data_IF_460558441942
#
_entry.id   IF_460558441942
#
_cell.length_a   1.000
_cell.length_b   1.000
_cell.length_c   1.000
_cell.angle_alpha   90.00
_cell.angle_beta   90.00
_cell.angle_gamma   90.00
#
_symmetry.space_group_name_H-M   'P 1'
#
loop_
_entity.id
_entity.type
_entity.pdbx_description
1 polymer ?
#
# COMPACT_ATOMS: atom_id res chain seq x y z
N UNK A 1 -25.26 -47.67 41.19
CA UNK A 1 -23.90 -47.65 40.25
C UNK A 1 -24.98 -46.66 39.49
N UNK A 2 -23.50 -45.97 38.77
CA UNK A 2 -23.91 -45.19 37.20
C UNK A 2 -24.91 -43.88 37.48
N UNK A 3 -24.70 -42.69 37.83
CA UNK A 3 -25.20 -41.70 37.22
C UNK A 3 -24.67 -41.03 36.53
N UNK A 4 -25.66 -41.29 35.12
CA UNK A 4 -25.73 -41.05 34.02
C UNK A 4 -25.27 -39.22 33.99
N UNK A 5 -23.92 -38.88 33.85
CA UNK A 5 -23.85 -37.62 33.91
C UNK A 5 -23.74 -36.98 32.34
N UNK A 6 -25.06 -36.80 31.56
CA UNK A 6 -24.88 -36.72 30.18
C UNK A 6 -24.25 -35.05 30.25
N UNK A 7 -22.94 -35.11 29.28
CA UNK A 7 -22.55 -33.43 29.11
C UNK A 7 -23.60 -32.60 28.00
N UNK A 8 -23.63 -31.60 28.51
CA UNK A 8 -24.41 -30.56 27.89
C UNK A 8 -23.69 -29.94 26.68
N UNK A 9 -24.07 -30.49 25.81
CA UNK A 9 -23.76 -29.47 24.33
C UNK A 9 -23.93 -27.88 24.49
N UNK A 10 -23.26 -26.89 24.70
CA UNK A 10 -23.19 -25.56 24.84
C UNK A 10 -22.93 -25.15 23.42
N UNK A 11 -23.73 -25.22 22.35
CA UNK A 11 -24.36 -24.24 21.38
C UNK A 11 -25.79 -23.70 21.93
N UNK A 12 -25.07 -22.38 21.78
CA UNK A 12 -26.27 -21.11 22.04
C UNK A 12 -26.98 -21.11 23.35
N UNK A 13 -26.34 -19.90 24.16
CA UNK A 13 -26.97 -18.99 24.62
C UNK A 13 -25.79 -17.66 24.75
N UNK A 14 -26.17 -16.71 24.43
CA UNK A 14 -25.63 -15.47 23.80
C UNK A 14 -26.31 -14.96 25.11
N UNK A 15 -26.03 -14.09 26.16
CA UNK A 15 -26.51 -13.09 26.59
C UNK A 15 -25.46 -11.89 27.21
N UNK A 16 -24.75 -11.00 26.15
CA UNK A 16 -23.85 -10.20 26.49
C UNK A 16 -24.15 -9.84 27.68
N UNK A 17 -23.53 -9.23 28.41
CA UNK A 17 -24.12 -7.77 29.23
C UNK A 17 -23.06 -6.89 28.83
N UNK A 18 -24.06 -5.78 28.35
CA UNK A 18 -23.23 -4.85 27.75
C UNK A 18 -22.27 -3.90 28.73
N UNK A 19 -21.08 -3.37 27.83
CA UNK A 19 -19.73 -2.74 27.92
C UNK A 19 -20.25 -1.17 28.43
N UNK A 20 -19.62 -0.89 29.56
CA UNK A 20 -20.07 1.07 29.57
C UNK A 20 -19.26 1.59 28.60
N UNK A 21 -19.92 2.98 27.67
CA UNK A 21 -18.98 3.48 26.65
C UNK A 21 -18.11 4.14 27.69
N UNK A 22 -17.25 4.61 26.79
CA UNK A 22 -16.35 5.86 27.94
C UNK A 22 -14.59 5.41 27.24
N UNK A 23 -14.79 6.23 26.29
CA UNK A 23 -13.29 7.18 25.88
C UNK A 23 -12.43 5.67 25.36
N UNK A 24 -12.03 6.26 23.49
CA UNK A 24 -11.63 5.94 22.77
C UNK A 24 -9.92 5.41 23.53
N UNK A 25 -9.87 4.15 23.67
CA UNK A 25 -8.32 3.19 23.71
C UNK A 25 -8.06 2.43 23.05
N UNK A 26 -7.37 2.18 21.59
CA UNK A 26 -6.83 1.48 21.08
C UNK A 26 -5.95 0.96 21.54
N UNK A 27 -6.48 -0.14 22.80
CA UNK A 27 -5.56 -1.28 23.49
C UNK A 27 -5.77 -2.40 22.99
N UNK A 28 -4.82 -2.59 21.90
CA UNK A 28 -4.54 -4.07 21.56
C UNK A 28 -4.02 -5.07 23.10
N UNK A 29 -4.67 -6.04 23.03
CA UNK A 29 -4.42 -7.23 24.23
C UNK A 29 -4.00 -8.10 23.19
N UNK A 30 -3.00 -8.69 24.01
CA UNK A 30 -2.98 -10.32 23.34
C UNK A 30 -4.26 -11.29 23.49
N UNK A 31 -4.39 -11.75 22.44
CA UNK A 31 -5.57 -12.46 21.98
C UNK A 31 -5.23 -14.02 23.20
N UNK A 32 -4.19 -14.83 22.85
CA UNK A 32 -3.88 -15.55 23.69
C UNK A 32 -3.85 -15.31 24.77
N UNK A 33 -3.70 -14.27 26.01
CA UNK A 33 -3.97 -13.68 26.84
C UNK A 33 -5.08 -13.79 27.31
N UNK A 34 -5.72 -12.41 26.59
CA UNK A 34 -7.47 -12.67 26.89
C UNK A 34 -8.67 -13.71 26.48
N UNK A 35 -7.78 -14.63 25.58
CA UNK A 35 -8.66 -16.34 25.74
C UNK A 35 -8.19 -16.94 27.14
N UNK A 36 -6.82 -16.94 27.32
CA UNK A 36 -6.84 -17.73 28.78
C UNK A 36 -7.29 -17.41 29.54
N UNK A 37 -7.62 -15.81 30.25
CA UNK A 37 -8.43 -15.27 30.97
C UNK A 37 -9.81 -15.83 31.05
N UNK A 38 -10.36 -15.17 29.77
CA UNK A 38 -11.74 -15.89 29.77
C UNK A 38 -12.41 -17.28 30.36
N UNK A 39 -11.18 -18.29 29.82
CA UNK A 39 -11.40 -19.39 29.72
C UNK A 39 -11.51 -19.83 31.76
N UNK A 40 -10.10 -18.86 32.45
CA UNK A 40 -10.36 -19.02 33.48
C UNK A 40 -11.73 -18.93 34.35
N UNK A 41 -12.05 -17.88 33.95
CA UNK A 41 -13.14 -17.00 34.64
C UNK A 41 -14.31 -17.84 34.30
N UNK A 42 -14.61 -18.43 33.22
CA UNK A 42 -15.38 -19.35 33.09
C UNK A 42 -15.28 -20.87 33.79
N UNK A 43 -14.30 -21.34 34.21
CA UNK A 43 -14.43 -22.54 35.08
C UNK A 43 -14.81 -22.31 36.04
N UNK A 44 -14.10 -21.21 36.24
CA UNK A 44 -14.25 -20.95 38.46
C UNK A 44 -15.54 -20.24 38.29
N UNK A 45 -16.32 -19.78 37.36
CA UNK A 45 -17.58 -19.66 37.79
C UNK A 45 -18.90 -20.99 37.67
N UNK A 46 -18.45 -21.82 37.45
CA UNK A 46 -18.91 -23.14 36.98
C UNK A 46 -18.06 -23.92 38.25
N UNK A 47 -17.69 -23.43 39.24
CA UNK A 47 -16.93 -23.75 40.39
C UNK A 47 -16.36 -25.27 40.44
N UNK A 48 -15.19 -25.38 38.93
CA UNK A 48 -14.23 -25.96 39.35
C UNK A 48 -12.82 -25.21 40.40
N UNK A 49 -12.52 -26.13 41.04
CA UNK A 49 -11.26 -25.55 41.88
C UNK A 49 -10.06 -25.72 41.01
N UNK A 50 -9.44 -24.54 41.44
CA UNK A 50 -7.51 -24.46 41.00
C UNK A 50 -7.41 -25.30 40.10
N UNK A 51 -7.37 -26.34 40.80
CA UNK A 51 -6.47 -27.68 40.70
C UNK A 51 -7.03 -28.11 39.24
N UNK A 52 -8.30 -28.36 38.99
CA UNK A 52 -8.91 -29.02 38.06
C UNK A 52 -9.25 -28.12 37.22
N UNK A 53 -9.10 -26.45 36.96
CA UNK A 53 -8.83 -25.60 36.30
C UNK A 53 -7.42 -25.43 35.66
N UNK A 54 -6.09 -25.82 36.38
CA UNK A 54 -4.90 -26.29 35.72
C UNK A 54 -4.49 -27.31 34.77
N UNK A 55 -5.52 -28.46 35.19
CA UNK A 55 -5.48 -29.74 34.36
C UNK A 55 -6.18 -29.64 33.12
N UNK A 56 -7.01 -28.19 32.94
CA UNK A 56 -8.19 -28.65 31.71
C UNK A 56 -7.59 -27.76 30.92
N UNK A 57 -7.43 -26.64 31.39
CA UNK A 57 -6.09 -25.37 30.68
C UNK A 57 -5.13 -25.63 30.42
N UNK A 58 -4.74 -27.07 30.84
CA UNK A 58 -3.28 -27.64 30.39
C UNK A 58 -1.89 -26.47 30.79
N UNK A 59 -2.47 -25.47 32.09
CA UNK A 59 -1.36 -24.26 32.36
C UNK A 59 -1.15 -24.91 34.42
N UNK A 60 -0.15 -23.87 34.62
CA UNK A 60 0.67 -24.18 35.96
C UNK A 60 -0.53 -23.18 36.92
N UNK A 61 -0.33 -23.85 38.03
CA UNK A 61 -1.41 -23.61 39.51
C UNK A 61 -1.34 -21.66 39.66
N UNK A 62 -0.12 -21.44 39.43
CA UNK A 62 0.26 -20.33 39.38
C UNK A 62 -0.01 -19.48 39.09
N UNK A 63 -0.67 -19.37 37.48
CA UNK A 63 -1.29 -18.61 36.48
C UNK A 63 -2.29 -18.74 36.64
N UNK A 64 -3.09 -19.70 37.01
CA UNK A 64 -4.74 -19.69 37.57
C UNK A 64 -5.06 -19.13 38.39
N UNK A 65 -4.11 -18.65 39.81
CA UNK A 65 -4.35 -17.68 40.39
C UNK A 65 -3.88 -16.32 40.07
N UNK A 66 -2.68 -16.30 39.33
CA UNK A 66 -2.60 -14.98 38.80
C UNK A 66 -3.50 -14.19 38.11
N UNK A 67 -4.34 -14.98 36.90
CA UNK A 67 -5.31 -14.74 36.23
C UNK A 67 -6.55 -14.26 37.00
N UNK A 68 -7.49 -15.52 38.23
CA UNK A 68 -8.62 -15.07 38.68
C UNK A 68 -8.10 -13.95 39.60
N UNK A 69 -6.83 -13.28 40.18
CA UNK A 69 -7.14 -12.25 41.07
C UNK A 69 -6.02 -11.44 40.42
N UNK A 70 -5.72 -10.94 39.02
CA UNK A 70 -4.74 -10.21 38.58
C UNK A 70 -5.77 -9.14 38.03
N UNK A 71 -5.44 -7.87 37.77
CA UNK A 71 -6.38 -6.83 36.75
C UNK A 71 -5.91 -7.26 35.59
N UNK A 72 -7.45 -7.06 34.71
CA UNK A 72 -7.07 -7.96 33.36
C UNK A 72 -6.29 -6.75 32.21
N UNK A 73 -6.43 -5.41 32.57
CA UNK A 73 -5.42 -4.74 31.67
C UNK A 73 -4.11 -4.73 31.75
N UNK A 74 -3.44 -5.26 32.81
CA UNK A 74 -2.12 -5.68 33.32
C UNK A 74 -1.71 -7.05 32.88
N UNK A 75 -2.63 -7.45 32.53
CA UNK A 75 -2.77 -9.23 32.12
C UNK A 75 -2.55 -9.43 30.91
N UNK A 76 -3.59 -8.89 30.17
CA UNK A 76 -3.92 -9.24 28.74
C UNK A 76 -3.70 -7.92 27.91
N UNK A 77 -3.19 -6.70 28.32
CA UNK A 77 -2.44 -5.24 27.85
C UNK A 77 -1.29 -5.94 26.57
N UNK A 78 -1.45 -5.95 25.36
CA UNK A 78 0.02 -6.39 24.95
C UNK A 78 1.12 -5.29 25.23
N UNK A 79 2.28 -5.97 25.53
CA UNK A 79 3.54 -5.09 26.31
C UNK A 79 4.39 -4.88 24.53
N UNK A 80 3.69 -3.72 24.15
CA UNK A 80 4.81 -3.16 23.22
C UNK A 80 6.19 -2.66 23.98
N UNK A 81 6.82 -3.44 24.66
CA UNK A 81 8.02 -3.39 25.61
C UNK A 81 9.18 -3.42 24.17
N UNK A 82 8.74 -2.99 23.31
CA UNK A 82 10.03 -2.17 22.63
C UNK A 82 10.36 -1.14 23.35
N UNK A 83 11.56 -0.43 23.43
CA UNK A 83 12.42 0.46 24.36
C UNK A 83 11.97 2.18 24.11
N UNK A 84 10.99 2.02 22.71
CA UNK A 84 10.36 2.94 22.10
C UNK A 84 8.96 4.11 23.03
N UNK A 85 9.11 2.92 23.92
CA UNK A 85 7.47 3.77 24.45
C UNK A 85 7.98 5.50 25.15
N UNK A 86 8.61 5.12 25.79
CA UNK A 86 9.52 6.72 26.31
C UNK A 86 9.40 7.64 25.32
N UNK A 87 9.85 7.59 23.84
CA UNK A 87 9.02 7.95 22.84
C UNK A 87 8.16 8.67 22.41
N UNK A 88 7.29 7.72 22.11
CA UNK A 88 6.00 7.73 21.89
C UNK A 88 5.67 9.26 21.19
N UNK A 89 5.28 10.31 22.30
CA UNK A 89 5.14 11.40 21.80
C UNK A 89 5.69 12.06 20.74
N UNK A 90 7.56 11.69 21.29
CA UNK A 90 8.11 12.36 20.29
C UNK A 90 8.23 11.71 18.54
N UNK A 91 7.89 10.37 18.36
CA UNK A 91 7.64 10.11 17.44
C UNK A 91 5.92 10.07 16.57
N UNK A 92 5.43 10.32 17.35
CA UNK A 92 4.30 11.02 16.88
C UNK A 92 3.83 12.16 16.07
N UNK A 93 4.58 13.42 17.22
CA UNK A 93 4.79 14.72 16.60
C UNK A 93 5.63 15.03 15.25
N UNK A 94 6.74 14.21 15.30
CA UNK A 94 7.53 14.21 14.04
C UNK A 94 7.02 13.80 12.97
N UNK A 95 5.86 12.42 13.21
CA UNK A 95 5.51 11.80 11.91
C UNK A 95 4.44 12.48 11.65
N UNK A 96 3.76 13.35 12.50
CA UNK A 96 2.60 14.32 11.66
C UNK A 96 3.56 15.69 11.09
N UNK A 97 4.14 15.63 11.37
CA UNK A 97 4.87 17.16 10.69
C UNK A 97 5.68 16.93 9.75
N UNK A 98 5.77 15.16 8.76
CA UNK A 98 5.69 15.21 7.71
C UNK A 98 7.60 14.59 7.70
N UNK A 99 7.96 14.48 9.25
CA UNK A 99 9.75 14.02 9.08
C UNK A 99 9.54 12.40 8.50
N UNK A 100 10.62 12.22 7.93
CA UNK A 100 10.96 10.82 7.44
C UNK A 100 10.57 10.00 8.77
N UNK A 101 10.54 8.57 8.44
CA UNK A 101 11.21 7.17 9.66
C UNK A 101 12.39 7.39 9.88
N UNK A 102 13.15 7.80 8.33
CA UNK A 102 14.77 7.75 8.58
C UNK A 102 15.38 8.52 9.50
N UNK A 103 14.90 10.03 9.38
CA UNK A 103 15.40 11.04 10.32
C UNK A 103 14.75 11.06 11.53
N UNK A 104 13.49 10.39 12.01
CA UNK A 104 13.00 10.57 13.11
C UNK A 104 14.16 9.55 13.74
N UNK A 105 14.33 8.70 13.34
CA UNK A 105 15.09 7.54 14.30
C UNK A 105 16.58 7.81 14.27
N UNK A 106 17.31 8.51 13.08
CA UNK A 106 18.33 9.37 13.93
C UNK A 106 18.23 10.29 14.89
N UNK A 107 16.83 10.90 14.84
CA UNK A 107 16.59 11.76 16.15
C UNK A 107 16.41 11.16 17.32
N UNK A 108 15.97 10.04 17.26
CA UNK A 108 15.66 8.88 18.22
C UNK A 108 17.49 8.61 19.11
N UNK A 109 18.18 8.52 18.24
CA UNK A 109 19.19 7.84 18.72
C UNK A 109 20.15 8.81 18.93
N UNK A 110 20.42 9.87 18.70
CA UNK A 110 21.07 11.11 19.38
C UNK A 110 19.94 11.56 21.35
N UNK A 111 18.52 11.12 21.21
CA UNK A 111 17.83 10.98 22.35
C UNK A 111 18.08 9.75 23.82
N UNK A 112 19.12 8.75 22.89
CA UNK A 112 18.91 7.83 23.98
C UNK A 112 18.53 6.61 23.96
N UNK A 113 18.21 6.25 22.42
CA UNK A 113 17.01 5.17 21.69
C UNK A 113 18.16 4.05 21.75
N UNK A 114 18.15 3.13 22.33
CA UNK A 114 19.37 1.53 22.04
C UNK A 114 18.84 0.71 21.14
N UNK A 115 17.67 0.56 20.70
CA UNK A 115 17.32 -0.42 20.17
C UNK A 115 17.41 -0.42 18.69
N UNK A 116 17.30 -1.66 17.57
CA UNK A 116 17.60 -1.25 16.32
C UNK A 116 16.85 -1.10 15.20
N UNK A 117 16.90 -0.53 14.18
CA UNK A 117 16.49 0.22 13.43
C UNK A 117 15.41 -0.44 12.75
N UNK A 118 15.44 -2.19 12.59
CA UNK A 118 14.13 -2.31 12.33
C UNK A 118 13.10 -2.77 13.38
N UNK A 119 13.40 -2.88 14.33
CA UNK A 119 12.48 -2.74 15.44
C UNK A 119 11.92 -1.29 15.64
N UNK A 120 12.23 -0.26 15.50
CA UNK A 120 12.42 1.54 15.39
C UNK A 120 11.24 1.68 14.09
N UNK A 121 11.68 0.93 13.10
CA UNK A 121 10.43 0.97 11.90
C UNK A 121 9.29 0.45 11.76
N UNK A 122 9.37 -0.80 12.43
CA UNK A 122 8.34 -1.43 12.45
C UNK A 122 7.28 -0.62 13.34
N UNK A 123 7.94 -0.40 14.78
CA UNK A 123 7.29 0.47 15.66
C UNK A 123 6.36 1.58 15.26
N UNK A 124 7.38 2.67 14.22
CA UNK A 124 6.98 3.86 13.49
C UNK A 124 5.75 3.18 12.55
N UNK A 125 5.78 2.47 11.88
CA UNK A 125 4.80 1.56 10.67
C UNK A 125 3.28 1.40 11.37
N UNK A 126 3.29 0.80 12.61
CA UNK A 126 2.04 0.66 13.34
C UNK A 126 1.63 1.89 13.93
N UNK A 127 2.58 2.55 14.31
CA UNK A 127 1.44 3.86 14.78
C UNK A 127 1.32 5.19 13.11
N UNK A 128 1.73 4.93 12.17
CA UNK A 128 1.63 5.40 11.21
C UNK A 128 0.21 4.78 10.47
N UNK A 129 0.02 3.48 10.73
CA UNK A 129 -1.45 2.94 10.21
C UNK A 129 -2.12 3.49 11.23
N UNK A 130 -1.63 3.48 12.16
CA UNK A 130 -3.08 3.68 13.55
C UNK A 130 -3.11 4.90 13.59
N UNK A 131 -2.54 5.84 13.10
CA UNK A 131 -2.92 7.22 13.10
C UNK A 131 -3.29 7.72 11.65
N UNK A 132 -2.70 7.09 10.85
CA UNK A 132 -3.55 7.62 9.52
C UNK A 132 -2.41 8.30 8.73
N UNK A 133 -1.10 8.52 9.06
CA UNK A 133 -0.13 9.24 9.03
C UNK A 133 0.68 9.29 7.38
N UNK A 134 0.15 10.16 6.69
CA UNK A 134 0.69 10.35 5.69
C UNK A 134 2.23 10.96 5.58
N UNK A 135 3.05 10.17 4.83
CA UNK A 135 4.42 9.97 4.88
C UNK A 135 4.86 10.51 3.76
N UNK A 136 6.23 11.12 3.62
CA UNK A 136 6.85 11.20 2.79
C UNK A 136 7.94 10.15 2.68
N UNK A 137 7.70 9.10 1.49
CA UNK A 137 8.89 8.07 1.75
C UNK A 137 9.79 8.72 0.59
N UNK A 138 10.04 9.77 0.55
CA UNK A 138 10.95 10.25 -0.21
C UNK A 138 11.48 11.43 0.38
N UNK A 139 12.57 12.38 0.51
CA UNK A 139 13.03 13.53 1.21
C UNK A 139 12.35 14.82 0.45
N UNK A 140 12.67 14.49 -0.98
CA UNK A 140 11.65 15.37 -1.91
C UNK A 140 10.26 15.25 -2.06
N UNK A 141 9.26 14.58 -0.98
CA UNK A 141 8.13 14.42 -1.93
C UNK A 141 7.48 15.41 -0.20
N UNK A 142 7.16 17.25 -0.53
CA UNK A 142 6.38 17.31 0.90
C UNK A 142 4.69 16.58 0.72
N UNK A 143 3.89 16.89 2.12
CA UNK A 143 2.89 16.38 2.70
C UNK A 143 1.93 16.84 1.71
N UNK A 144 2.08 18.20 1.18
CA UNK A 144 1.10 19.11 -0.12
C UNK A 144 1.05 18.23 -1.17
N UNK A 145 2.25 17.03 -1.87
CA UNK A 145 2.63 16.64 -2.78
C UNK A 145 2.10 15.16 -2.66
N UNK A 146 1.90 14.90 -1.28
CA UNK A 146 1.13 13.35 -0.85
C UNK A 146 -0.43 13.92 -1.45
N UNK A 147 -0.81 14.44 -0.81
CA UNK A 147 -2.39 14.65 -1.10
C UNK A 147 -2.84 15.29 -2.27
N UNK A 148 -2.06 16.05 -2.77
CA UNK A 148 -2.35 16.08 -4.63
C UNK A 148 -2.71 14.58 -5.17
N UNK A 149 -1.25 14.28 -4.94
CA UNK A 149 -1.45 12.90 -5.72
C UNK A 149 -2.72 11.91 -5.29
N UNK A 150 -3.65 11.86 -4.30
CA UNK A 150 -4.06 11.63 -3.44
C UNK A 150 -5.54 11.99 -4.27
N UNK A 151 -5.81 13.35 -4.85
CA UNK A 151 -6.86 14.32 -5.38
C UNK A 151 -6.18 13.47 -6.79
N UNK A 152 -5.30 13.50 -7.47
CA UNK A 152 -5.38 13.44 -8.83
C UNK A 152 -5.32 11.61 -9.22
N UNK A 153 -5.69 10.47 -7.67
CA UNK A 153 -6.18 9.13 -8.15
C UNK A 153 -7.74 9.09 -8.34
N UNK A 154 -8.47 10.24 -8.39
CA UNK A 154 -9.57 9.69 -8.73
C UNK A 154 -9.68 10.22 -10.30
N UNK A 155 -8.94 10.23 -11.27
CA UNK A 155 -8.70 10.51 -12.28
C UNK A 155 -8.15 9.35 -13.10
N UNK A 156 -8.72 9.26 -14.45
CA UNK A 156 -8.44 8.28 -15.10
C UNK A 156 -6.86 8.22 -15.80
N UNK A 157 -5.93 8.14 -15.70
CA UNK A 157 -4.60 8.58 -16.22
C UNK A 157 -3.97 7.29 -16.56
N UNK A 158 -3.40 8.37 -18.42
CA UNK A 158 -2.71 7.66 -18.93
C UNK A 158 -0.96 7.72 -19.04
N UNK A 159 -0.19 7.11 -18.46
CA UNK A 159 0.94 7.61 -18.53
C UNK A 159 2.18 8.15 -19.71
N UNK A 160 2.81 9.26 -20.16
CA UNK A 160 3.50 9.20 -21.42
C UNK A 160 3.94 7.73 -22.15
N UNK A 161 4.53 6.96 -21.24
CA UNK A 161 5.24 5.74 -21.69
C UNK A 161 4.05 5.36 -22.44
N UNK A 162 2.64 5.05 -21.84
CA UNK A 162 1.52 4.28 -22.10
C UNK A 162 1.23 5.06 -23.47
N UNK A 163 1.20 6.69 -23.37
CA UNK A 163 0.92 7.00 -25.06
C UNK A 163 1.73 6.77 -25.96
N UNK A 164 3.30 6.57 -25.74
CA UNK A 164 4.31 6.16 -26.68
C UNK A 164 4.27 4.62 -27.14
N UNK A 165 3.79 3.71 -26.26
CA UNK A 165 3.80 2.09 -26.43
C UNK A 165 2.99 2.33 -27.25
N UNK A 166 1.37 3.13 -26.91
CA UNK A 166 0.21 2.75 -27.92
C UNK A 166 0.83 3.41 -29.49
N UNK A 167 1.39 4.62 -29.46
CA UNK A 167 1.75 4.91 -31.01
C UNK A 167 2.58 3.92 -31.70
N UNK A 168 3.87 3.41 -30.76
CA UNK A 168 4.90 2.76 -31.29
C UNK A 168 4.69 1.26 -31.01
N UNK A 169 4.31 0.76 -30.43
CA UNK A 169 4.01 -0.70 -30.88
C UNK A 169 3.30 -0.96 -30.12
N UNK A 170 2.30 -0.73 -30.88
CA UNK A 170 0.21 -0.56 -31.26
C UNK A 170 -0.25 -1.48 -30.16
N UNK A 171 -0.09 -0.79 -28.53
CA UNK A 171 -0.56 -1.33 -27.61
C UNK A 171 -1.53 -0.60 -27.10
N UNK A 172 -2.53 -1.66 -26.69
CA UNK A 172 -4.12 -1.50 -26.72
C UNK A 172 -4.00 -0.08 -25.30
N UNK A 173 -5.20 0.63 -25.55
CA UNK A 173 -5.08 1.62 -24.75
C UNK A 173 -6.89 1.94 -24.70
N UNK A 174 -7.35 2.19 -23.16
CA UNK A 174 -8.99 2.39 -23.13
C UNK A 174 -9.17 3.37 -24.74
N UNK A 175 -10.84 3.12 -24.79
CA UNK A 175 -11.34 3.72 -25.94
C UNK A 175 -11.52 5.67 -25.39
N UNK A 176 -11.68 5.36 -24.29
CA UNK A 176 -12.27 6.73 -23.72
C UNK A 176 -10.62 7.42 -24.01
N UNK A 177 -9.26 7.26 -23.70
CA UNK A 177 -7.89 8.00 -23.42
C UNK A 177 -7.87 7.70 -25.52
N UNK A 178 -8.09 6.80 -25.91
CA UNK A 178 -7.51 7.04 -27.39
C UNK A 178 -8.70 8.15 -28.05
N UNK A 179 -9.93 7.87 -27.85
CA UNK A 179 -10.49 8.93 -28.19
C UNK A 179 -10.21 10.71 -27.78
N UNK A 180 -10.08 10.54 -26.48
CA UNK A 180 -9.61 11.90 -25.89
C UNK A 180 -8.17 12.46 -26.54
N UNK A 181 -7.55 11.24 -26.59
CA UNK A 181 -6.19 11.76 -27.39
C UNK A 181 -6.31 12.38 -28.65
N UNK A 182 -7.25 11.96 -29.78
CA UNK A 182 -6.96 12.14 -30.94
C UNK A 182 -7.86 13.20 -31.26
N UNK A 183 -8.92 13.51 -30.14
CA UNK A 183 -9.99 14.80 -30.22
C UNK A 183 -9.26 15.73 -29.79
N UNK A 184 -7.97 16.31 -28.92
CA UNK A 184 -7.82 17.25 -28.50
C UNK A 184 -6.11 17.10 -28.73
N UNK A 185 -5.31 16.31 -29.20
CA UNK A 185 -4.02 16.50 -29.50
C UNK A 185 -3.79 15.97 -31.43
N UNK A 186 -4.22 16.58 -31.75
CA UNK A 186 -3.90 16.72 -33.60
C UNK A 186 -2.70 16.34 -33.58
N UNK A 187 -1.66 16.61 -33.09
CA UNK A 187 -0.24 16.26 -33.57
C UNK A 187 -0.21 14.99 -33.33
N UNK A 188 -0.95 14.21 -31.98
CA UNK A 188 -0.99 13.30 -32.05
C UNK A 188 -1.47 12.35 -32.89
N UNK A 189 -2.11 12.41 -33.70
CA UNK A 189 -2.97 12.00 -34.59
C UNK A 189 -2.19 12.04 -36.08
N UNK A 190 -1.49 13.23 -36.30
CA UNK A 190 -0.63 13.29 -37.69
C UNK A 190 0.99 12.49 -36.97
N UNK A 191 1.34 12.29 -36.01
CA UNK A 191 2.73 11.55 -35.56
C UNK A 191 1.61 9.88 -35.94
N UNK A 192 0.87 9.66 -35.16
CA UNK A 192 0.20 8.19 -35.71
C UNK A 192 0.11 7.66 -37.12
N UNK A 193 -0.25 8.95 -37.79
CA UNK A 193 -0.59 8.68 -39.21
C UNK A 193 0.92 8.42 -40.03
N UNK A 194 1.62 8.95 -39.68
CA UNK A 194 3.42 9.13 -40.09
C UNK A 194 3.92 7.43 -39.58
N UNK A 195 4.01 7.40 -38.38
CA UNK A 195 4.16 5.65 -38.08
C UNK A 195 4.04 4.64 -38.91
N UNK A 196 2.19 4.53 -39.27
CA UNK A 196 1.51 4.11 -40.03
C UNK A 196 1.90 3.35 -40.98
N UNK A 197 1.85 5.49 -42.09
CA UNK A 197 2.64 5.19 -43.40
C UNK A 197 4.11 4.77 -43.77
N UNK A 198 4.94 4.73 -42.53
CA UNK A 198 6.14 4.70 -42.44
C UNK A 198 6.54 3.08 -42.89
N UNK A 199 5.79 2.14 -41.95
CA UNK A 199 5.87 1.07 -41.69
C UNK A 199 5.14 0.17 -43.21
N UNK A 200 3.96 1.22 -43.59
CA UNK A 200 3.43 0.43 -44.33
C UNK A 200 5.04 0.42 -45.60
N UNK A 201 5.35 1.41 -46.26
CA UNK A 201 6.79 1.41 -47.11
C UNK A 201 7.33 -0.13 -46.98
N UNK A 202 8.02 -0.64 -45.73
CA UNK A 202 8.55 -1.45 -45.44
C UNK A 202 7.47 -2.70 -45.80
N UNK A 203 6.50 -2.86 -45.14
CA UNK A 203 5.28 -4.10 -45.22
C UNK A 203 4.84 -4.31 -46.66
N UNK A 204 5.32 -3.21 -47.44
CA UNK A 204 4.74 -3.38 -49.19
C UNK A 204 6.14 -3.73 -50.10
N UNK A 205 7.15 -3.40 -49.19
CA UNK A 205 8.18 -3.19 -50.43
C UNK A 205 8.00 -1.89 -51.48
N UNK A 206 7.48 -0.84 -51.22
CA UNK A 206 7.46 -0.44 -51.86
C UNK A 206 8.25 1.39 -52.27
N UNK A 207 8.95 1.10 -53.17
CA UNK A 207 9.45 2.35 -53.45
C UNK A 207 8.82 3.97 -54.08
N UNK A 208 7.34 3.59 -54.48
CA UNK A 208 6.88 4.58 -54.89
C UNK A 208 5.67 5.35 -53.44
N UNK A 209 5.88 4.29 -52.54
CA UNK A 209 4.91 5.26 -51.05
C UNK A 209 6.53 5.65 -50.38
N UNK A 210 7.52 5.47 -50.49
CA UNK A 210 8.76 6.12 -50.34
C UNK A 210 8.40 7.25 -50.15
N UNK A 211 8.60 7.78 -52.09
CA UNK A 211 8.43 8.88 -52.21
C UNK A 211 7.31 9.75 -51.59
N UNK A 212 6.42 9.37 -51.71
CA UNK A 212 4.89 9.56 -51.39
C UNK A 212 4.69 10.10 -49.67
N UNK A 213 5.62 9.71 -49.41
CA UNK A 213 5.83 9.60 -47.84
C UNK A 213 6.79 10.85 -47.55
N UNK A 214 8.33 10.94 -48.39
CA UNK A 214 9.21 11.97 -48.30
C UNK A 214 8.36 13.28 -48.96
N UNK A 215 7.53 13.40 -49.87
CA UNK A 215 7.09 14.57 -50.19
C UNK A 215 5.85 15.16 -48.75
N UNK A 216 5.03 14.27 -48.75
CA UNK A 216 3.85 14.79 -47.74
C UNK A 216 4.51 15.22 -46.50
N UNK A 217 5.69 14.36 -46.26
CA UNK A 217 6.18 14.75 -44.75
C UNK A 217 7.33 16.08 -44.59
N UNK A 218 7.86 16.33 -45.74
CA UNK A 218 8.74 17.17 -45.71
C UNK A 218 8.68 18.86 -45.67
N UNK A 219 7.26 18.87 -45.64
CA UNK A 219 6.18 19.82 -45.21
C UNK A 219 5.08 20.02 -44.39
N UNK A 220 5.41 19.01 -43.47
CA UNK A 220 4.53 18.81 -42.40
C UNK A 220 4.72 20.57 -41.86
N UNK A 221 4.00 20.80 -40.79
CA UNK A 221 3.83 21.70 -39.44
C UNK A 221 4.60 21.02 -38.40
N UNK A 222 4.33 20.20 -37.97
CA UNK A 222 5.74 19.10 -37.18
C UNK A 222 6.98 19.50 -37.40
N UNK A 223 7.93 20.08 -37.09
CA UNK A 223 9.32 20.21 -37.35
C UNK A 223 9.83 18.68 -37.35
N UNK A 224 9.71 18.19 -36.32
CA UNK A 224 10.53 16.88 -36.35
C UNK A 224 10.21 16.17 -37.56
N UNK A 225 8.84 16.18 -37.75
CA UNK A 225 8.87 15.29 -39.20
C UNK A 225 9.29 16.29 -40.32
N UNK A 226 8.98 17.15 -40.73
CA UNK A 226 9.56 18.00 -41.76
C UNK A 226 11.25 17.30 -41.84
N UNK A 227 11.85 17.73 -40.50
CA UNK A 227 13.30 17.26 -40.32
C UNK A 227 13.93 15.60 -40.59
N UNK A 228 12.73 15.20 -39.90
CA UNK A 228 12.77 13.53 -40.50
C UNK A 228 12.39 12.96 -42.25
N UNK A 229 11.48 13.55 -42.61
CA UNK A 229 11.70 13.56 -44.03
C UNK A 229 12.51 13.82 -44.65
N UNK A 230 13.34 14.95 -44.58
CA UNK A 230 14.30 15.62 -45.27
C UNK A 230 15.22 15.31 -45.24
N UNK A 231 15.85 14.28 -44.23
CA UNK A 231 16.95 13.30 -43.46
C UNK A 231 16.43 12.16 -44.84
N UNK A 232 15.27 11.35 -44.82
CA UNK A 232 15.53 10.68 -45.91
C UNK A 232 15.78 11.01 -47.06
N UNK A 233 15.26 11.97 -47.59
CA UNK A 233 15.53 12.72 -49.34
C UNK A 233 16.56 12.77 -49.26
N UNK A 234 17.78 13.17 -48.36
CA UNK A 234 18.94 13.46 -48.47
C UNK A 234 19.71 11.79 -48.78
N UNK A 235 19.07 11.00 -47.61
CA UNK A 235 19.95 9.87 -47.62
C UNK A 235 19.35 8.61 -48.66
N UNK A 236 18.30 9.40 -49.89
CA UNK A 236 17.49 8.58 -50.59
C UNK A 236 18.22 7.52 -50.98
N UNK A 237 19.04 7.06 -51.57
CA UNK A 237 19.90 5.94 -52.20
C UNK A 237 20.30 4.98 -51.34
N UNK A 238 20.53 5.54 -49.89
CA UNK A 238 20.55 3.94 -48.91
C UNK A 238 19.48 3.30 -48.25
N UNK A 239 18.56 4.82 -48.10
CA UNK A 239 17.11 4.31 -47.43
C UNK A 239 16.30 3.32 -48.65
N UNK A 240 16.69 3.91 -50.35
CA UNK A 240 16.07 2.68 -51.26
C UNK A 240 16.22 1.16 -51.39
N UNK A 241 17.66 0.87 -50.74
CA UNK A 241 18.24 -0.14 -50.80
C UNK A 241 17.98 -1.14 -49.49
N UNK A 242 17.30 -0.61 -48.87
CA UNK A 242 17.46 -0.75 -47.15
C UNK A 242 16.19 -1.95 -47.08
#
# INVERSE_FOLDING_TARGET
MAENNSRPSLRNAMKVKKIPDGVDNGVEYNEKSVQLYQAIHEYASIRYSKREIAKVLHCGRNTVAKYLNGDFEALCRKDFRSGMEPFYDYIIKELSAGISRKDVYRSLLTKGYLGGQTAAYDYMNKLIERFQIDIAVYKSSTTEAIQKKKGLQKYDQISRNGIFRFLWLDEEITETHKEYLMDNYPKLKEILRCIREFREIYQRRSIPLLYLFIEKYKNSTLKELSRFAKGMEKDLAAVENS
#
